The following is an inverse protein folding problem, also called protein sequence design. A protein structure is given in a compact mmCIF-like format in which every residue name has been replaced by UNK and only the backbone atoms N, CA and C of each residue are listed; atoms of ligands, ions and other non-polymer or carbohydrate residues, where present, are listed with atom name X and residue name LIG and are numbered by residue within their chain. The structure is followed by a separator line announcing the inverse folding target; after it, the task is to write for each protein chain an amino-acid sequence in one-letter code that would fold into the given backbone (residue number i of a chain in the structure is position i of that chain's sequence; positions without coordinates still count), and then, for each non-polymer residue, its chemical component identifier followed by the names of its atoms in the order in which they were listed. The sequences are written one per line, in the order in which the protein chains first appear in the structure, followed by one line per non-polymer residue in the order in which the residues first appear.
data_IF_241592124641
#
_entry.id   IF_241592124641
#
_cell.length_a   1.000
_cell.length_b   1.000
_cell.length_c   1.000
_cell.angle_alpha   90.00
_cell.angle_beta   90.00
_cell.angle_gamma   90.00
#
_symmetry.space_group_name_H-M   'P 1'
#
loop_
_entity.id
_entity.type
_entity.pdbx_description
1 polymer ?
#
# COMPACT_ATOMS: atom_id res chain seq x y z
N UNK A 1 -27.13 20.51 -22.99
CA UNK A 1 -27.17 20.06 -24.74
C UNK A 1 -25.86 20.25 -25.15
N UNK A 2 -24.91 19.48 -25.44
CA UNK A 2 -24.89 18.85 -26.88
C UNK A 2 -24.28 19.25 -27.85
N UNK A 3 -23.22 19.77 -27.95
CA UNK A 3 -22.04 19.53 -29.48
C UNK A 3 -20.59 19.58 -28.85
N UNK A 4 -19.64 19.05 -29.00
CA UNK A 4 -18.28 18.86 -27.95
C UNK A 4 -18.17 17.73 -27.64
N UNK A 5 -18.26 16.27 -27.95
CA UNK A 5 -18.51 14.98 -27.61
C UNK A 5 -17.95 13.79 -28.85
N UNK A 6 -18.19 14.07 -29.79
CA UNK A 6 -17.77 13.74 -30.84
C UNK A 6 -16.66 14.17 -31.65
N UNK A 7 -15.63 13.69 -31.36
CA UNK A 7 -14.63 13.61 -32.48
C UNK A 7 -13.15 12.73 -31.23
N UNK A 8 -13.35 12.21 -30.53
CA UNK A 8 -12.14 11.35 -29.93
C UNK A 8 -12.88 9.69 -29.68
N UNK A 9 -13.12 9.47 -30.48
CA UNK A 9 -13.42 8.06 -30.74
C UNK A 9 -13.10 7.08 -31.86
N UNK A 10 -13.12 7.66 -33.00
CA UNK A 10 -13.02 6.49 -34.02
C UNK A 10 -11.56 6.13 -34.11
N UNK A 11 -10.70 6.05 -33.96
CA UNK A 11 -9.06 5.88 -34.04
C UNK A 11 -8.25 4.90 -33.44
N UNK A 12 -9.38 4.20 -32.35
CA UNK A 12 -8.97 3.08 -31.51
C UNK A 12 -9.26 1.29 -32.30
N UNK A 13 -10.38 1.30 -33.12
CA UNK A 13 -10.70 0.48 -34.00
C UNK A 13 -9.69 -0.38 -35.04
N UNK A 14 -9.08 0.21 -35.82
CA UNK A 14 -8.71 -0.30 -36.83
C UNK A 14 -7.13 -0.97 -36.76
N UNK A 15 -6.78 -0.79 -35.24
CA UNK A 15 -5.30 -1.57 -35.41
C UNK A 15 -5.50 -3.04 -34.60
N UNK A 16 -6.91 -3.38 -34.23
CA UNK A 16 -6.70 -4.52 -33.67
C UNK A 16 -7.14 -5.72 -34.49
N UNK A 17 -7.53 -6.04 -35.75
CA UNK A 17 -7.63 -6.85 -36.75
C UNK A 17 -6.60 -6.79 -38.17
N UNK A 18 -5.12 -7.14 -37.37
CA UNK A 18 -4.35 -7.62 -37.92
C UNK A 18 -3.07 -8.88 -37.42
N UNK A 19 -3.25 -9.11 -35.99
CA UNK A 19 -2.25 -10.20 -35.52
C UNK A 19 -2.66 -11.22 -35.11
N UNK A 20 -3.96 -12.24 -35.61
CA UNK A 20 -4.88 -13.30 -35.22
C UNK A 20 -5.22 -14.25 -36.54
N UNK A 21 -3.86 -13.94 -37.33
CA UNK A 21 -3.75 -15.30 -38.37
C UNK A 21 -2.73 -15.78 -38.62
N UNK A 22 -1.44 -15.94 -38.44
CA UNK A 22 -0.18 -16.54 -39.12
C UNK A 22 0.18 -17.41 -37.87
N UNK A 23 -0.60 -18.33 -37.00
CA UNK A 23 -0.12 -19.34 -36.09
C UNK A 23 -1.27 -20.28 -36.15
N UNK A 24 -1.47 -21.01 -37.54
CA UNK A 24 -2.54 -22.22 -37.52
C UNK A 24 -1.97 -22.83 -39.16
N UNK A 25 -0.76 -22.82 -39.67
CA UNK A 25 -0.76 -23.62 -40.71
C UNK A 25 0.90 -24.11 -40.94
N UNK A 26 1.66 -24.48 -40.14
CA UNK A 26 2.66 -25.11 -40.46
C UNK A 26 2.74 -26.93 -39.70
N UNK A 27 1.73 -27.90 -39.12
CA UNK A 27 2.23 -29.25 -39.05
C UNK A 27 0.94 -30.20 -39.42
N UNK A 28 1.43 -30.33 -40.70
CA UNK A 28 0.63 -31.53 -41.18
C UNK A 28 0.61 -31.61 -42.74
N UNK A 29 1.81 -32.70 -43.40
CA UNK A 29 2.66 -33.08 -44.56
C UNK A 29 3.70 -33.43 -44.71
N UNK A 30 4.29 -34.98 -44.82
CA UNK A 30 3.36 -35.60 -45.22
C UNK A 30 4.84 -36.80 -45.16
N UNK A 31 4.67 -38.04 -44.90
CA UNK A 31 5.71 -39.39 -45.28
C UNK A 31 5.48 -39.51 -46.65
N UNK A 32 6.53 -40.74 -47.29
CA UNK A 32 6.72 -41.56 -48.05
C UNK A 32 6.92 -41.09 -49.42
N UNK A 33 8.22 -41.08 -49.68
CA UNK A 33 8.75 -41.97 -50.89
C UNK A 33 10.52 -42.21 -51.08
N UNK A 34 10.53 -43.63 -51.28
CA UNK A 34 11.97 -43.97 -51.57
C UNK A 34 12.70 -43.28 -52.22
N UNK A 35 14.10 -43.62 -52.93
CA UNK A 35 15.13 -44.08 -52.27
C UNK A 35 16.49 -43.76 -52.17
N UNK A 36 17.88 -44.64 -52.33
CA UNK A 36 18.36 -45.90 -52.64
C UNK A 36 19.36 -45.37 -52.23
N UNK A 37 20.34 -47.22 -51.74
CA UNK A 37 22.30 -47.48 -52.43
C UNK A 37 23.14 -46.44 -51.87
N UNK A 38 23.98 -46.56 -51.08
CA UNK A 38 24.93 -48.23 -50.76
C UNK A 38 24.87 -47.89 -49.14
N UNK A 39 26.39 -48.02 -48.31
CA UNK A 39 27.25 -49.73 -48.74
C UNK A 39 27.49 -49.87 -47.46
N UNK A 40 28.93 -51.11 -47.84
CA UNK A 40 29.37 -52.24 -46.88
C UNK A 40 30.14 -51.67 -45.65
N UNK A 41 30.72 -52.28 -44.64
CA UNK A 41 30.89 -53.01 -44.26
C UNK A 41 31.45 -53.67 -42.98
N UNK A 42 31.06 -54.95 -41.99
CA UNK A 42 31.67 -55.58 -40.99
C UNK A 42 31.72 -55.20 -39.75
N UNK A 43 32.14 -56.41 -39.20
CA UNK A 43 31.87 -56.76 -37.70
C UNK A 43 30.90 -57.70 -36.66
N UNK A 44 31.73 -58.71 -36.09
CA UNK A 44 31.17 -59.65 -35.30
C UNK A 44 31.52 -59.53 -33.78
N UNK A 45 30.21 -60.00 -33.33
CA UNK A 45 30.37 -60.84 -31.82
C UNK A 45 29.76 -60.38 -30.36
N UNK A 46 30.00 -61.29 -29.98
CA UNK A 46 28.70 -61.17 -28.57
C UNK A 46 28.36 -61.19 -27.25
N UNK A 47 27.35 -61.00 -26.69
CA UNK A 47 27.17 -61.26 -25.37
C UNK A 47 27.36 -59.89 -24.40
N UNK A 48 26.85 -59.50 -23.12
CA UNK A 48 26.11 -60.61 -22.32
C UNK A 48 24.66 -59.79 -21.61
N UNK A 49 23.92 -60.59 -20.63
CA UNK A 49 23.27 -60.05 -19.60
C UNK A 49 23.44 -58.40 -19.11
N UNK A 50 22.06 -57.56 -19.78
CA UNK A 50 21.28 -57.91 -18.62
C UNK A 50 20.82 -57.36 -17.30
N UNK A 51 19.54 -56.49 -16.85
CA UNK A 51 18.88 -56.53 -15.90
C UNK A 51 17.77 -55.22 -15.63
N UNK A 52 16.43 -55.63 -15.26
CA UNK A 52 15.48 -55.07 -15.10
C UNK A 52 14.72 -53.46 -15.42
N UNK A 53 13.66 -53.25 -15.76
CA UNK A 53 13.17 -52.48 -15.68
C UNK A 53 11.77 -52.63 -15.08
N UNK A 54 10.52 -52.05 -14.40
CA UNK A 54 9.74 -52.07 -14.71
C UNK A 54 8.77 -50.58 -14.13
N UNK A 55 7.64 -50.05 -15.37
CA UNK A 55 6.92 -49.50 -15.32
C UNK A 55 6.02 -49.36 -14.13
N UNK A 56 4.87 -48.28 -13.93
CA UNK A 56 3.40 -48.35 -13.63
C UNK A 56 2.13 -47.68 -14.17
N UNK A 57 1.19 -48.52 -14.21
CA UNK A 57 0.36 -48.11 -15.20
C UNK A 57 -1.42 -48.05 -14.71
N UNK A 58 -1.91 -46.95 -14.90
CA UNK A 58 -3.67 -47.44 -13.99
C UNK A 58 -4.38 -48.28 -14.95
N UNK A 59 -5.33 -49.11 -13.66
CA UNK A 59 -7.00 -48.23 -14.04
C UNK A 59 -8.38 -48.71 -13.18
N UNK A 60 -9.19 -48.08 -12.84
CA UNK A 60 -10.40 -48.60 -12.72
C UNK A 60 -11.33 -49.12 -11.83
N UNK A 61 -12.02 -48.65 -11.18
CA UNK A 61 -13.57 -48.67 -10.98
C UNK A 61 -14.07 -49.84 -10.55
N UNK A 62 -14.81 -50.66 -9.24
CA UNK A 62 -16.24 -50.61 -9.43
C UNK A 62 -17.07 -50.13 -8.38
N UNK A 63 -18.32 -50.72 -8.45
CA UNK A 63 -19.58 -50.25 -7.47
C UNK A 63 -20.40 -51.20 -7.07
N UNK A 64 -20.96 -51.01 -5.11
CA UNK A 64 -21.97 -51.36 -5.45
C UNK A 64 -22.17 -50.87 -3.70
N UNK A 65 -22.97 -50.55 -3.22
CA UNK A 65 -24.39 -50.48 -2.17
C UNK A 65 -24.14 -52.30 -1.02
N UNK A 66 -24.93 -52.10 0.34
CA UNK A 66 -25.56 -50.98 1.17
C UNK A 66 -25.92 -51.73 2.46
N UNK A 67 -26.55 -50.81 3.39
CA UNK A 67 -27.25 -51.38 4.19
C UNK A 67 -26.96 -51.02 5.89
N UNK A 68 -26.80 -50.38 7.08
CA UNK A 68 -26.76 -49.94 7.98
C UNK A 68 -27.78 -50.20 8.79
N UNK A 69 -27.60 -50.59 10.16
CA UNK A 69 -29.20 -50.78 10.91
C UNK A 69 -28.44 -50.21 12.73
N UNK A 70 -29.45 -49.94 13.00
CA UNK A 70 -29.23 -49.78 14.45
C UNK A 70 -29.49 -50.53 14.95
N UNK A 71 -28.74 -50.57 16.58
CA UNK A 71 -29.21 -51.38 17.60
C UNK A 71 -29.43 -50.51 18.64
N UNK A 72 -30.52 -50.35 19.38
CA UNK A 72 -30.81 -49.97 20.89
C UNK A 72 -29.77 -50.76 21.89
N UNK A 73 -29.00 -50.25 22.92
CA UNK A 73 -29.41 -51.10 24.16
C UNK A 73 -30.09 -50.71 25.65
N UNK A 74 -30.84 -51.48 25.77
CA UNK A 74 -31.74 -50.89 26.85
C UNK A 74 -31.04 -51.31 28.18
N UNK A 75 -31.30 -50.46 29.53
CA UNK A 75 -31.22 -51.10 30.55
C UNK A 75 -32.56 -50.87 31.63
N UNK A 76 -33.00 -51.46 32.47
CA UNK A 76 -34.30 -51.30 33.57
C UNK A 76 -34.00 -51.53 34.83
N UNK A 77 -34.97 -51.27 35.54
CA UNK A 77 -34.88 -50.72 37.21
C UNK A 77 -34.49 -49.57 37.13
N UNK A 78 -35.33 -48.81 38.55
CA UNK A 78 -36.83 -49.16 39.12
C UNK A 78 -37.33 -47.91 39.56
N UNK A 79 -38.75 -47.92 39.86
CA UNK A 79 -39.49 -46.74 40.62
C UNK A 79 -38.91 -46.76 42.20
N UNK A 80 -39.05 -46.24 42.76
CA UNK A 80 -40.63 -45.55 43.47
C UNK A 80 -39.95 -43.77 44.21
N UNK A 81 -40.44 -42.38 43.79
CA UNK A 81 -40.98 -41.13 44.92
C UNK A 81 -40.05 -40.84 45.61
N UNK A 82 -39.70 -39.30 45.88
CA UNK A 82 -40.22 -38.79 46.96
C UNK A 82 -39.59 -37.28 46.70
N UNK A 83 -40.63 -35.69 46.67
CA UNK A 83 -40.22 -34.56 46.86
C UNK A 83 -41.36 -34.05 47.76
N UNK A 84 -41.16 -32.91 48.11
CA UNK A 84 -40.27 -31.70 47.63
C UNK A 84 -40.06 -31.00 48.95
N UNK A 85 -38.92 -29.74 49.31
CA UNK A 85 -39.36 -28.48 49.58
C UNK A 85 -37.94 -27.38 49.43
N UNK A 86 -38.38 -26.08 49.15
CA UNK A 86 -36.93 -25.13 48.94
C UNK A 86 -36.66 -24.40 50.29
N UNK A 87 -35.15 -24.45 50.62
CA UNK A 87 -34.85 -23.47 51.10
C UNK A 87 -34.99 -21.95 51.77
N UNK A 88 -35.26 -21.27 52.92
CA UNK A 88 -35.68 -19.95 52.92
C UNK A 88 -34.41 -19.66 53.27
N UNK A 89 -34.15 -17.78 53.28
CA UNK A 89 -33.56 -17.31 53.62
C UNK A 89 -32.44 -16.60 54.37
N UNK A 90 -31.25 -16.10 53.83
CA UNK A 90 -30.18 -15.47 54.75
C UNK A 90 -29.96 -14.08 53.91
N UNK A 91 -30.02 -12.74 54.54
CA UNK A 91 -29.49 -11.72 54.11
C UNK A 91 -28.24 -11.67 55.54
N UNK A 92 -27.22 -10.83 55.50
CA UNK A 92 -26.19 -11.16 56.55
C UNK A 92 -25.75 -12.33 56.41
N UNK A 93 -24.60 -12.52 56.77
CA UNK A 93 -22.98 -11.94 57.18
C UNK A 93 -22.64 -10.97 56.13
N UNK A 94 -21.96 -9.64 56.20
CA UNK A 94 -21.01 -9.10 55.46
C UNK A 94 -19.79 -8.46 56.47
N UNK A 95 -18.75 -9.99 56.71
CA UNK A 95 -17.21 -9.00 56.70
C UNK A 95 -16.11 -10.15 56.67
N UNK A 96 -15.13 -9.84 56.67
CA UNK A 96 -13.80 -10.30 56.77
C UNK A 96 -13.40 -11.75 56.53
N UNK A 97 -12.91 -11.69 55.37
CA UNK A 97 -11.43 -12.38 54.86
C UNK A 97 -11.65 -11.84 53.54
N UNK A 98 -10.78 -11.58 52.54
CA UNK A 98 -8.83 -10.70 53.81
C UNK A 98 -8.24 -10.46 51.81
N UNK A 99 -7.79 -9.73 51.90
CA UNK A 99 -6.66 -9.32 50.46
C UNK A 99 -5.69 -10.93 50.22
N UNK A 100 -6.47 -11.51 48.90
CA UNK A 100 -5.83 -12.24 47.86
C UNK A 100 -6.55 -12.44 46.72
N UNK A 101 -6.79 -11.55 45.70
CA UNK A 101 -7.38 -12.76 44.32
C UNK A 101 -6.74 -11.46 43.26
N UNK A 102 -5.40 -10.98 43.39
CA UNK A 102 -4.70 -10.49 42.22
C UNK A 102 -4.80 -11.85 40.77
N UNK A 103 -6.00 -12.27 40.37
CA UNK A 103 -5.91 -13.06 39.49
C UNK A 103 -6.04 -12.61 37.49
N UNK A 104 -4.55 -12.09 37.39
CA UNK A 104 -4.34 -12.30 35.79
C UNK A 104 -4.71 -13.65 35.05
N UNK A 105 -5.97 -13.61 34.47
CA UNK A 105 -6.29 -14.33 33.63
C UNK A 105 -6.30 -13.95 31.93
N UNK A 106 -5.48 -14.59 31.48
CA UNK A 106 -5.13 -14.74 29.99
C UNK A 106 -5.13 -15.78 29.50
N UNK A 107 -6.66 -16.30 29.38
CA UNK A 107 -7.29 -17.54 28.74
C UNK A 107 -8.38 -17.00 27.66
N UNK A 108 -7.44 -17.43 26.30
CA UNK A 108 -8.55 -17.02 25.52
C UNK A 108 -10.18 -17.63 25.21
N UNK A 109 -11.19 -17.05 25.82
CA UNK A 109 -12.71 -17.20 24.75
C UNK A 109 -12.88 -16.00 25.12
N UNK A 110 -14.16 -16.09 23.98
CA UNK A 110 -15.64 -15.15 24.29
C UNK A 110 -15.46 -13.86 25.27
N UNK A 111 -14.86 -13.08 24.75
CA UNK A 111 -15.23 -11.86 25.92
C UNK A 111 -14.85 -10.35 25.02
N UNK A 112 -14.92 -10.13 23.92
CA UNK A 112 -14.54 -8.71 23.40
C UNK A 112 -15.54 -8.08 22.52
N UNK A 113 -16.89 -8.52 22.31
CA UNK A 113 -18.08 -8.21 22.06
C UNK A 113 -18.65 -6.86 23.41
N UNK A 114 -18.56 -5.58 22.81
CA UNK A 114 -18.42 -4.48 23.46
C UNK A 114 -18.83 -3.81 25.21
N UNK A 115 -18.17 -2.96 25.32
CA UNK A 115 -17.87 -2.30 26.34
C UNK A 115 -17.20 -0.88 26.13
N UNK A 116 -18.77 -0.03 25.61
CA UNK A 116 -18.35 1.19 26.39
C UNK A 116 -17.31 1.95 26.19
N UNK A 117 -17.42 3.52 25.58
CA UNK A 117 -16.56 4.91 25.74
C UNK A 117 -16.73 5.55 27.26
N UNK A 118 -15.62 6.34 27.54
CA UNK A 118 -16.15 7.55 28.53
C UNK A 118 -15.62 6.73 29.88
N UNK A 119 -14.19 6.21 29.76
CA UNK A 119 -13.49 6.90 31.23
C UNK A 119 -11.79 7.16 30.64
N UNK A 120 -11.86 8.13 30.08
CA UNK A 120 -10.84 8.75 29.77
C UNK A 120 -9.98 9.16 30.86
N UNK A 121 -8.33 9.70 30.25
CA UNK A 121 -7.14 9.58 31.39
C UNK A 121 -6.28 8.52 31.45
N UNK A 122 -6.07 7.63 33.05
CA UNK A 122 -5.50 6.82 33.78
C UNK A 122 -5.55 5.44 33.05
N UNK A 123 -7.00 5.10 32.18
CA UNK A 123 -6.91 4.00 31.12
C UNK A 123 -6.19 3.99 30.04
N UNK A 124 -5.79 5.10 29.71
CA UNK A 124 -5.25 4.92 27.92
C UNK A 124 -3.60 3.98 27.81
N UNK A 125 -2.92 4.55 28.87
CA UNK A 125 -1.80 4.17 28.99
C UNK A 125 -1.86 2.24 28.83
N UNK A 126 -2.31 1.90 29.66
CA UNK A 126 -2.89 0.58 30.15
C UNK A 126 -3.72 -0.39 28.73
N UNK A 127 -4.41 0.33 27.82
CA UNK A 127 -5.14 -0.23 27.08
C UNK A 127 -4.26 -0.16 25.37
N UNK A 128 -3.44 1.38 25.28
CA UNK A 128 -2.47 1.51 24.80
C UNK A 128 -0.62 0.17 24.46
N UNK A 129 -0.66 0.24 25.79
CA UNK A 129 -0.03 -1.31 26.35
C UNK A 129 -0.12 -2.44 25.54
N UNK A 130 -1.61 -2.90 25.95
CA UNK A 130 -2.28 -3.99 25.51
C UNK A 130 -2.47 -3.89 24.17
N UNK A 131 -2.95 -3.04 23.36
CA UNK A 131 -3.38 -2.90 21.94
C UNK A 131 -1.75 -2.77 21.25
N UNK A 132 -1.07 -2.76 21.57
CA UNK A 132 0.58 -2.62 20.83
C UNK A 132 1.10 -4.06 20.97
N UNK A 133 0.81 -4.73 21.98
CA UNK A 133 0.90 -6.16 22.38
C UNK A 133 0.17 -6.99 21.46
N UNK A 134 -0.83 -7.12 21.06
CA UNK A 134 -2.05 -7.90 20.70
C UNK A 134 -1.60 -7.56 19.09
N UNK A 135 -1.03 -6.10 18.56
CA UNK A 135 -0.85 -5.99 17.63
C UNK A 135 0.85 -6.98 17.17
N UNK A 136 1.41 -6.80 18.10
CA UNK A 136 3.11 -7.86 18.02
C UNK A 136 2.21 -9.34 17.60
N UNK A 137 1.51 -9.44 18.45
CA UNK A 137 1.15 -10.93 18.37
C UNK A 137 0.40 -11.35 17.12
N UNK A 138 -0.43 -10.62 16.81
CA UNK A 138 -0.90 -11.15 15.24
C UNK A 138 -0.50 -10.53 14.11
N UNK A 139 0.86 -10.07 14.13
CA UNK A 139 1.64 -10.28 12.92
C UNK A 139 3.03 -11.25 13.48
N UNK A 140 3.33 -11.64 14.98
CA UNK A 140 3.94 -12.64 15.29
C UNK A 140 3.61 -13.81 14.42
N UNK A 141 2.08 -14.00 14.57
CA UNK A 141 1.20 -15.31 14.16
C UNK A 141 0.89 -15.43 12.87
N UNK A 142 1.44 -14.13 11.98
CA UNK A 142 0.77 -13.78 10.57
C UNK A 142 -0.24 -13.61 10.36
N UNK A 143 -1.26 -13.08 11.18
CA UNK A 143 -3.01 -13.32 11.03
C UNK A 143 -2.72 -11.83 10.36
N UNK A 144 -3.43 -12.02 8.81
CA UNK A 144 -3.70 -10.41 8.32
C UNK A 144 -5.14 -9.79 9.04
N UNK A 145 -5.72 -10.89 9.07
CA UNK A 145 -7.28 -10.52 9.60
C UNK A 145 -7.36 -9.83 10.85
N UNK A 146 -6.72 -10.32 12.44
CA UNK A 146 -6.51 -9.48 13.41
C UNK A 146 -5.84 -8.75 13.25
N UNK A 147 -4.57 -8.10 12.53
CA UNK A 147 -4.00 -7.00 12.11
C UNK A 147 -4.70 -5.95 11.24
N UNK A 148 -5.10 -6.63 10.75
CA UNK A 148 -6.89 -5.46 9.93
C UNK A 148 -7.90 -4.58 10.85
N UNK A 149 -8.40 -6.27 11.68
CA UNK A 149 -9.59 -5.66 12.86
C UNK A 149 -8.36 -4.41 13.83
N UNK A 150 -7.68 -4.79 13.82
CA UNK A 150 -6.71 -3.69 15.52
C UNK A 150 -6.63 -2.42 14.21
N UNK A 151 -5.94 -2.51 13.46
CA UNK A 151 -5.91 -1.07 12.51
C UNK A 151 -6.97 -0.43 12.33
N UNK A 152 -8.22 -0.93 12.30
CA UNK A 152 -9.65 -0.77 12.34
C UNK A 152 -10.42 -0.16 13.65
N UNK A 153 -10.09 -0.78 14.49
CA UNK A 153 -10.67 -0.30 15.67
C UNK A 153 -9.93 0.40 16.96
N UNK A 154 -8.57 0.74 16.22
CA UNK A 154 -7.55 1.77 17.21
C UNK A 154 -7.19 2.75 16.41
N UNK A 155 -7.05 4.28 16.86
CA UNK A 155 -6.43 5.22 16.11
C UNK A 155 -5.23 5.22 15.68
N UNK A 156 -4.18 5.91 14.94
CA UNK A 156 -3.15 5.97 14.89
C UNK A 156 -2.00 6.92 16.27
N UNK A 157 -3.64 7.73 17.17
CA UNK A 157 -2.40 7.99 18.03
C UNK A 157 -2.57 6.86 19.72
N UNK A 158 -3.94 5.98 19.38
CA UNK A 158 -3.47 4.72 20.33
C UNK A 158 -2.84 3.28 20.20
N UNK A 159 -3.00 3.10 18.60
CA UNK A 159 -1.95 2.33 18.32
C UNK A 159 -0.09 2.35 18.10
N UNK A 160 0.62 2.41 18.09
CA UNK A 160 1.97 2.69 17.79
C UNK A 160 2.75 1.57 17.26
N UNK A 161 2.80 1.89 15.98
CA UNK A 161 3.32 0.93 15.26
C UNK A 161 4.86 1.19 14.81
N UNK A 162 5.70 2.49 15.31
CA UNK A 162 6.99 2.38 15.13
C UNK A 162 7.51 2.59 16.68
N UNK A 163 7.78 2.29 17.45
CA UNK A 163 7.78 1.85 18.59
C UNK A 163 8.32 0.31 18.67
N UNK A 164 9.76 0.21 18.85
CA UNK A 164 10.00 -1.47 19.03
C UNK A 164 9.61 -1.97 20.33
N UNK A 165 9.88 -3.55 20.01
CA UNK A 165 9.52 -4.56 21.17
C UNK A 165 10.66 -4.16 22.05
N UNK A 166 10.93 -5.35 22.91
CA UNK A 166 12.04 -5.72 23.77
C UNK A 166 12.57 -6.41 22.97
N UNK A 167 12.58 -6.94 21.86
CA UNK A 167 14.08 -7.57 21.04
C UNK A 167 14.37 -6.12 19.59
N UNK A 168 13.70 -4.82 20.26
CA UNK A 168 14.41 -3.72 19.22
C UNK A 168 13.70 -3.33 17.75
N UNK A 169 12.58 -4.53 17.51
CA UNK A 169 11.89 -4.55 16.28
C UNK A 169 10.73 -3.94 16.14
N UNK A 170 9.86 -3.42 15.31
CA UNK A 170 8.87 -3.09 15.11
C UNK A 170 7.85 -3.99 14.21
N UNK A 171 6.72 -4.01 14.41
CA UNK A 171 5.77 -4.79 13.67
C UNK A 171 6.15 -5.09 12.30
N UNK A 172 6.11 -3.99 11.95
CA UNK A 172 7.06 -3.92 10.18
C UNK A 172 8.29 -4.19 10.11
N UNK A 173 9.08 -4.53 10.92
CA UNK A 173 10.17 -5.43 10.38
C UNK A 173 9.90 -7.15 10.46
N UNK A 174 8.81 -7.34 11.66
CA UNK A 174 8.87 -8.91 11.61
C UNK A 174 7.95 -9.09 10.32
N UNK A 175 7.01 -8.14 9.70
CA UNK A 175 6.25 -8.39 8.50
C UNK A 175 6.76 -8.61 7.23
N UNK A 176 8.43 -8.13 7.29
CA UNK A 176 9.05 -7.55 6.16
C UNK A 176 10.00 -8.79 5.99
N UNK A 177 10.74 -9.71 7.46
CA UNK A 177 12.01 -9.88 7.71
C UNK A 177 11.13 -11.74 7.68
N UNK A 178 9.77 -11.97 7.87
CA UNK A 178 9.03 -13.27 7.10
C UNK A 178 8.33 -13.12 5.90
N UNK A 179 8.68 -12.22 5.13
CA UNK A 179 8.20 -12.02 4.13
C UNK A 179 6.35 -12.31 3.70
N UNK A 180 5.71 -11.55 5.01
CA UNK A 180 4.49 -11.36 4.72
C UNK A 180 4.34 -9.83 3.68
N UNK A 181 4.65 -9.94 2.55
CA UNK A 181 3.88 -8.72 1.90
C UNK A 181 2.31 -8.81 2.29
N UNK A 182 1.26 -9.38 2.53
CA UNK A 182 0.41 -8.36 2.58
C UNK A 182 0.14 -8.07 3.77
N UNK A 183 0.76 -8.10 4.89
CA UNK A 183 0.62 -7.49 6.42
C UNK A 183 2.03 -6.55 5.91
N UNK A 184 2.68 -6.65 5.74
CA UNK A 184 3.82 -5.54 5.50
C UNK A 184 3.09 -4.80 4.49
N UNK A 185 2.62 -4.57 3.44
CA UNK A 185 1.76 -3.61 2.64
C UNK A 185 0.78 -3.06 3.56
N UNK A 186 0.27 -3.56 4.05
CA UNK A 186 -1.04 -3.05 5.10
C UNK A 186 -0.46 -2.16 6.24
N UNK A 187 0.60 -2.40 7.06
CA UNK A 187 1.80 -1.44 7.66
C UNK A 187 2.15 -0.13 7.50
N UNK A 188 3.05 -0.40 5.92
CA UNK A 188 3.51 0.83 5.12
C UNK A 188 1.91 1.62 4.82
N UNK A 189 1.20 0.94 4.43
CA UNK A 189 0.20 2.01 4.05
C UNK A 189 -0.55 2.48 5.40
N UNK A 190 -0.70 2.29 5.77
CA UNK A 190 -0.77 3.01 7.48
C UNK A 190 0.21 4.18 7.73
N UNK A 191 1.32 4.07 7.15
CA UNK A 191 2.88 4.63 7.97
C UNK A 191 3.87 3.84 8.96
N UNK A 192 3.68 2.46 9.21
CA UNK A 192 4.31 2.06 9.63
C UNK A 192 6.11 2.33 9.34
N UNK A 193 6.88 2.41 10.10
CA UNK A 193 8.78 2.42 9.35
C UNK A 193 9.38 1.24 10.16
N UNK A 194 10.32 1.02 9.24
CA UNK A 194 11.71 0.07 9.59
C UNK A 194 12.05 0.70 11.07
N UNK A 195 12.46 -0.03 11.74
CA UNK A 195 13.35 0.08 13.25
C UNK A 195 14.88 0.55 12.76
N UNK A 196 14.91 2.10 13.42
CA UNK A 196 15.77 2.82 13.40
C UNK A 196 17.32 2.22 13.48
N UNK A 197 17.32 1.26 14.20
CA UNK A 197 18.07 0.44 14.88
C UNK A 197 19.11 -1.27 14.09
N UNK A 198 18.59 -0.59 12.99
CA UNK A 198 18.91 -2.38 11.75
C UNK A 198 18.95 -1.96 10.52
N UNK A 199 19.29 -0.64 10.36
CA UNK A 199 20.06 0.25 9.20
C UNK A 199 21.36 -0.45 8.81
N UNK A 200 21.72 -0.71 9.22
CA UNK A 200 23.37 -1.49 8.54
C UNK A 200 23.20 -2.91 8.65
N UNK A 201 23.53 -3.30 7.06
CA UNK A 201 23.22 -4.96 7.00
C UNK A 201 24.17 -5.81 7.74
N UNK A 202 25.13 -5.45 8.28
CA UNK A 202 25.69 -6.41 9.15
C UNK A 202 24.83 -6.66 10.82
N UNK A 203 24.52 -5.47 11.26
CA UNK A 203 24.15 -5.45 12.38
C UNK A 203 22.86 -6.08 12.38
N UNK A 204 22.16 -6.27 11.23
CA UNK A 204 20.50 -6.69 11.06
C UNK A 204 20.53 -8.43 11.16
N UNK A 205 21.99 -8.87 10.46
CA UNK A 205 22.34 -10.13 10.41
C UNK A 205 22.66 -10.78 11.99
N UNK A 206 23.13 -10.05 12.96
CA UNK A 206 23.97 -10.65 13.67
C UNK A 206 22.90 -10.71 14.48
N UNK A 207 22.10 -9.60 14.88
CA UNK A 207 21.06 -9.62 15.67
C UNK A 207 20.11 -10.65 15.44
N UNK A 208 19.29 -11.39 14.40
CA UNK A 208 18.78 -12.42 13.46
C UNK A 208 19.41 -13.25 14.56
N UNK A 209 20.76 -13.95 14.17
CA UNK A 209 21.86 -15.28 15.15
C UNK A 209 21.34 -15.37 16.76
N UNK A 210 21.88 -14.10 17.05
CA UNK A 210 20.96 -13.58 18.77
C UNK A 210 19.87 -14.32 19.05
N UNK A 211 18.66 -13.71 18.44
CA UNK A 211 17.34 -13.99 18.54
C UNK A 211 17.19 -15.59 18.43
N UNK A 212 17.77 -15.91 17.18
CA UNK A 212 17.41 -17.42 17.13
C UNK A 212 17.92 -18.47 18.31
N UNK A 213 19.34 -17.90 18.36
CA UNK A 213 20.46 -18.89 19.81
C UNK A 213 19.92 -18.40 20.62
N UNK A 214 19.09 -17.12 21.16
CA UNK A 214 18.76 -16.58 22.78
C UNK A 214 17.19 -17.63 23.21
N UNK A 215 16.68 -17.64 21.47
CA UNK A 215 15.24 -18.73 21.99
C UNK A 215 15.50 -19.91 21.70
N UNK A 216 16.44 -20.36 20.70
CA UNK A 216 17.09 -22.14 21.38
C UNK A 216 17.26 -22.27 22.62
N UNK A 217 18.04 -21.21 23.36
CA UNK A 217 18.63 -21.87 24.90
C UNK A 217 16.88 -21.70 25.47
N UNK A 218 15.88 -20.92 25.30
CA UNK A 218 15.09 -20.87 26.17
C UNK A 218 14.52 -22.12 26.08
N UNK A 219 14.11 -22.71 25.14
CA UNK A 219 13.57 -23.75 24.83
C UNK A 219 14.33 -25.11 25.02
N UNK A 220 15.56 -24.97 25.41
CA UNK A 220 16.30 -25.87 26.00
C UNK A 220 16.07 -26.03 27.46
N UNK A 221 16.00 -24.98 27.93
CA UNK A 221 15.89 -24.70 29.37
C UNK A 221 14.42 -25.31 30.09
N UNK A 222 13.51 -24.59 29.37
CA UNK A 222 11.79 -24.80 29.68
C UNK A 222 11.78 -26.33 29.18
N UNK A 223 12.14 -26.97 28.38
CA UNK A 223 12.40 -28.66 28.12
C UNK A 223 12.69 -29.32 28.89
N UNK A 224 13.84 -28.63 29.33
CA UNK A 224 14.73 -29.69 30.72
C UNK A 224 13.90 -29.54 32.27
N UNK A 225 13.61 -27.83 32.33
CA UNK A 225 12.33 -28.05 33.38
C UNK A 225 11.60 -28.92 33.16
N UNK A 226 11.07 -28.77 32.38
CA UNK A 226 9.05 -29.95 31.93
C UNK A 226 9.67 -31.31 32.05
N UNK A 227 11.02 -31.51 31.92
CA UNK A 227 11.51 -33.00 31.93
C UNK A 227 11.41 -33.55 33.66
N UNK A 228 11.94 -32.44 34.43
CA UNK A 228 12.26 -32.64 35.86
C UNK A 228 11.47 -32.64 36.78
N UNK A 229 10.38 -31.71 36.66
CA UNK A 229 9.33 -31.55 37.61
C UNK A 229 7.98 -32.44 37.55
N UNK A 230 7.58 -32.56 39.04
CA UNK A 230 6.27 -33.39 38.86
C UNK A 230 4.78 -32.79 38.53
N UNK A 231 3.84 -33.64 38.24
CA UNK A 231 2.34 -33.16 38.19
C UNK A 231 1.41 -32.07 38.98
N UNK A 232 2.26 -30.56 38.70
CA UNK A 232 1.54 -29.58 39.66
C UNK A 232 0.92 -28.85 38.71
N UNK A 233 0.42 -27.06 39.07
CA UNK A 233 -0.39 -26.69 38.18
C UNK A 233 0.64 -25.42 37.49
N UNK A 234 2.20 -25.66 38.34
CA UNK A 234 3.10 -24.63 37.74
C UNK A 234 4.23 -25.30 36.24
N UNK A 235 3.98 -26.91 36.30
CA UNK A 235 4.08 -27.41 35.21
C UNK A 235 3.04 -27.11 34.16
N UNK A 236 2.22 -26.96 34.03
CA UNK A 236 1.26 -26.93 32.82
C UNK A 236 1.33 -25.47 32.37
N UNK A 237 1.94 -24.53 33.23
CA UNK A 237 2.64 -23.23 32.79
C UNK A 237 3.85 -23.25 32.52
N UNK A 238 4.49 -23.83 32.67
CA UNK A 238 5.65 -23.91 32.70
C UNK A 238 5.94 -24.89 30.71
N UNK A 239 4.70 -25.85 30.38
CA UNK A 239 4.35 -26.48 28.98
C UNK A 239 3.69 -25.66 27.98
N UNK A 240 3.46 -24.37 29.02
CA UNK A 240 2.72 -23.29 27.76
C UNK A 240 3.94 -22.53 27.41
N UNK A 241 4.84 -21.78 28.30
CA UNK A 241 5.92 -21.50 28.23
C UNK A 241 6.52 -21.73 26.97
N UNK A 242 6.77 -23.17 27.34
CA UNK A 242 7.46 -23.96 26.38
C UNK A 242 6.93 -23.50 24.54
N UNK A 243 5.74 -24.07 24.68
CA UNK A 243 5.50 -24.02 23.31
C UNK A 243 5.01 -22.68 22.66
N UNK A 244 5.10 -21.66 23.68
CA UNK A 244 5.47 -19.71 22.95
C UNK A 244 7.06 -20.02 22.67
N UNK A 245 7.91 -20.37 23.70
CA UNK A 245 9.58 -19.96 22.79
C UNK A 245 9.51 -20.95 21.95
N UNK A 246 9.17 -22.39 21.76
CA UNK A 246 8.80 -22.93 20.43
C UNK A 246 8.50 -22.21 19.34
N UNK A 247 7.39 -21.77 19.66
CA UNK A 247 6.55 -20.77 18.31
C UNK A 247 7.60 -19.65 17.86
N UNK A 248 8.34 -19.21 18.84
CA UNK A 248 9.16 -17.87 18.68
C UNK A 248 10.83 -18.27 18.05
N UNK A 249 10.63 -19.07 18.71
CA UNK A 249 11.80 -20.01 17.65
C UNK A 249 12.08 -20.57 16.44
N UNK A 250 10.84 -20.84 16.17
CA UNK A 250 10.21 -21.33 14.70
C UNK A 250 9.92 -19.86 13.60
N UNK A 251 9.73 -18.84 14.09
CA UNK A 251 9.83 -16.92 14.01
C UNK A 251 10.64 -16.78 13.98
N UNK A 252 11.91 -16.65 14.13
CA UNK A 252 13.39 -16.59 14.34
C UNK A 252 13.77 -17.46 13.53
N UNK A 253 13.01 -18.04 13.58
CA UNK A 253 14.17 -18.67 11.85
C UNK A 253 13.94 -18.37 10.84
N UNK A 254 12.37 -18.55 10.54
CA UNK A 254 12.00 -17.84 9.67
C UNK A 254 12.27 -16.46 8.97
N UNK A 255 12.43 -15.65 9.98
CA UNK A 255 13.05 -14.45 10.17
C UNK A 255 14.46 -14.17 9.40
N UNK A 256 15.21 -14.92 9.86
CA UNK A 256 16.71 -15.14 9.71
C UNK A 256 17.06 -15.96 7.94
N UNK A 257 16.26 -16.94 8.25
CA UNK A 257 16.10 -17.29 6.53
C UNK A 257 15.75 -16.48 5.29
N UNK A 258 14.49 -15.55 5.64
CA UNK A 258 13.79 -15.05 4.81
C UNK A 258 14.97 -13.53 4.63
N UNK A 259 15.71 -13.10 5.44
CA UNK A 259 16.65 -11.94 5.60
C UNK A 259 17.98 -12.55 4.93
N UNK A 260 18.13 -14.06 4.88
CA UNK A 260 19.35 -14.92 4.28
C UNK A 260 19.02 -14.54 2.87
N UNK A 261 18.26 -15.55 2.34
CA UNK A 261 17.62 -15.60 0.97
C UNK A 261 16.85 -14.45 0.06
N UNK A 262 16.92 -13.25 1.05
CA UNK A 262 16.12 -11.77 0.34
C UNK A 262 17.48 -11.30 -0.31
N UNK A 263 17.02 -10.79 -1.26
CA UNK A 263 18.17 -10.12 -2.35
C UNK A 263 17.57 -8.23 -2.42
N UNK A 264 18.75 -7.36 -2.67
CA UNK A 264 17.99 -6.04 -3.34
C UNK A 264 16.72 -6.05 -4.68
N UNK A 265 15.90 -4.88 -4.67
CA UNK A 265 14.70 -5.75 -5.28
C UNK A 265 14.63 -5.20 -6.85
N UNK A 266 14.12 -5.87 -7.17
CA UNK A 266 14.13 -5.63 -8.97
C UNK A 266 14.02 -3.75 -9.15
N UNK A 267 14.07 -3.61 -10.40
CA UNK A 267 14.38 -2.39 -11.02
C UNK A 267 12.73 -1.91 -10.97
N UNK A 268 12.11 -0.48 -10.82
CA UNK A 268 10.96 -0.31 -10.58
C UNK A 268 10.25 0.19 -12.38
N UNK A 269 9.08 -0.56 -12.36
CA UNK A 269 8.29 -0.53 -13.48
C UNK A 269 7.94 0.56 -13.78
N UNK A 270 7.48 0.79 -15.43
CA UNK A 270 6.36 1.74 -15.67
C UNK A 270 6.94 3.39 -15.38
N UNK A 271 8.34 3.58 -15.10
CA UNK A 271 8.79 4.59 -14.77
C UNK A 271 8.70 5.77 -16.20
N UNK A 272 7.24 6.85 -15.80
CA UNK A 272 6.71 7.54 -16.86
C UNK A 272 7.21 9.16 -16.37
N UNK A 273 7.69 9.90 -17.14
CA UNK A 273 8.16 11.48 -16.95
C UNK A 273 6.95 11.94 -17.58
N UNK A 274 6.29 13.38 -16.97
CA UNK A 274 5.64 14.44 -17.30
C UNK A 274 6.20 15.58 -17.34
N UNK A 275 5.89 16.69 -18.33
CA UNK A 275 6.61 18.07 -17.70
C UNK A 275 5.06 18.44 -17.16
N UNK A 276 4.89 19.31 -16.00
CA UNK A 276 3.66 19.36 -15.14
C UNK A 276 4.04 21.10 -15.09
N UNK A 277 4.88 22.03 -14.89
CA UNK A 277 4.98 23.50 -15.28
C UNK A 277 6.19 23.72 -15.91
N UNK A 278 6.20 24.80 -16.14
CA UNK A 278 7.29 25.54 -16.55
C UNK A 278 8.82 25.54 -15.76
N UNK A 279 8.35 25.04 -14.61
CA UNK A 279 10.01 24.52 -13.13
C UNK A 279 9.47 23.27 -12.63
N UNK A 280 9.16 22.60 -12.93
CA UNK A 280 8.48 21.31 -12.45
C UNK A 280 8.16 20.03 -13.30
N UNK A 281 8.46 19.03 -13.32
CA UNK A 281 8.13 17.51 -13.52
C UNK A 281 7.58 16.54 -12.79
N UNK A 282 6.71 15.62 -13.47
CA UNK A 282 5.75 14.68 -12.46
C UNK A 282 6.81 13.50 -12.83
N UNK A 283 6.85 12.35 -11.91
CA UNK A 283 7.33 11.41 -12.61
C UNK A 283 6.14 10.35 -11.30
N UNK A 284 5.71 9.62 -12.55
CA UNK A 284 4.73 8.23 -11.66
C UNK A 284 5.67 7.01 -11.80
N UNK A 285 5.48 6.00 -11.48
CA UNK A 285 6.07 4.77 -11.94
C UNK A 285 5.30 3.58 -11.01
N UNK A 286 5.84 2.22 -11.09
CA UNK A 286 4.61 1.01 -11.05
C UNK A 286 6.15 0.17 -9.78
N UNK A 287 5.56 -0.66 -8.96
CA UNK A 287 6.85 -1.55 -8.11
C UNK A 287 7.30 -2.57 -9.30
N UNK A 288 8.22 -3.24 -8.75
CA UNK A 288 9.28 -4.14 -9.57
C UNK A 288 7.80 -5.22 -9.54
N UNK A 289 7.93 -6.47 -10.37
CA UNK A 289 7.23 -7.24 -11.00
C UNK A 289 7.75 -8.69 -10.44
N UNK A 290 8.46 -9.03 -9.58
CA UNK A 290 9.17 -10.01 -8.73
C UNK A 290 8.44 -10.06 -7.91
N UNK A 291 7.50 -11.56 -8.16
CA UNK A 291 6.36 -12.22 -7.14
C UNK A 291 7.24 -12.56 -5.87
N UNK A 292 8.62 -13.07 -5.87
CA UNK A 292 9.15 -13.86 -4.40
C UNK A 292 10.16 -12.91 -3.98
N UNK A 293 10.12 -11.42 -4.43
CA UNK A 293 11.09 -10.64 -3.88
C UNK A 293 10.78 -9.80 -2.64
N UNK A 294 11.71 -9.60 -1.82
CA UNK A 294 11.40 -8.73 -0.41
C UNK A 294 11.16 -7.78 -0.46
N UNK A 295 9.56 -7.35 0.27
CA UNK A 295 8.81 -6.33 0.40
C UNK A 295 9.63 -4.82 0.43
N UNK A 296 9.50 -4.11 -0.46
CA UNK A 296 9.72 -2.58 -0.99
C UNK A 296 9.30 -2.07 -0.41
N UNK A 297 10.23 -1.47 0.91
CA UNK A 297 10.10 -0.33 2.13
C UNK A 297 10.06 1.17 0.96
N UNK A 298 10.95 1.13 0.36
CA UNK A 298 10.79 2.84 -0.19
C UNK A 298 11.63 3.13 -1.31
N UNK A 299 10.99 3.88 -1.90
CA UNK A 299 11.67 4.63 -3.67
C UNK A 299 12.57 5.62 -3.29
N UNK A 300 13.60 5.80 -4.82
CA UNK A 300 14.37 6.96 -4.80
C UNK A 300 14.29 7.18 -6.30
N UNK A 301 14.25 8.84 -6.69
CA UNK A 301 14.03 9.36 -7.68
C UNK A 301 15.01 9.96 -7.54
N UNK A 302 16.15 10.19 -8.45
CA UNK A 302 17.60 10.79 -8.71
C UNK A 302 17.41 11.51 -10.50
N UNK A 303 17.82 12.73 -10.08
CA UNK A 303 17.60 13.62 -11.41
C UNK A 303 19.21 14.14 -12.05
N UNK A 304 19.53 14.43 -12.87
CA UNK A 304 20.74 15.16 -13.57
C UNK A 304 20.53 15.85 -15.02
N UNK A 305 21.40 16.58 -15.64
CA UNK A 305 21.55 17.15 -16.47
C UNK A 305 21.95 16.09 -17.75
N UNK A 306 22.89 15.29 -17.37
CA UNK A 306 23.16 14.66 -18.35
C UNK A 306 23.09 13.03 -17.91
N UNK A 307 23.48 12.48 -19.21
CA UNK A 307 22.51 10.73 -19.07
C UNK A 307 23.35 9.62 -17.84
N UNK A 308 24.55 10.26 -17.96
CA UNK A 308 25.38 9.24 -17.19
C UNK A 308 25.54 9.68 -15.58
N UNK A 309 23.98 10.54 -14.98
CA UNK A 309 23.79 11.44 -14.04
C UNK A 309 24.66 12.01 -13.21
N UNK A 310 25.78 12.49 -14.17
CA UNK A 310 26.92 13.09 -13.23
C UNK A 310 27.18 14.24 -14.06
N UNK A 311 27.34 15.27 -13.52
CA UNK A 311 26.73 15.59 -12.21
C UNK A 311 25.14 15.24 -11.58
N UNK A 312 25.43 14.51 -10.08
CA UNK A 312 23.86 14.19 -10.17
C UNK A 312 23.16 15.58 -9.18
N UNK A 313 22.05 15.98 -9.67
CA UNK A 313 21.56 17.73 -9.50
C UNK A 313 20.26 17.56 -7.99
N UNK A 314 19.99 16.38 -8.04
CA UNK A 314 18.67 15.99 -6.89
C UNK A 314 18.36 14.58 -6.51
N UNK A 315 17.71 14.17 -5.70
CA UNK A 315 17.26 12.81 -5.36
C UNK A 315 16.09 13.32 -4.51
N UNK A 316 14.97 12.12 -4.12
CA UNK A 316 14.07 12.22 -3.66
C UNK A 316 13.97 11.19 -2.82
N UNK A 317 13.68 10.88 -1.92
CA UNK A 317 13.64 9.23 -1.17
C UNK A 317 11.58 9.58 -0.56
N UNK A 318 11.51 8.36 -0.99
CA UNK A 318 9.65 8.00 -1.18
C UNK A 318 9.57 7.07 0.07
N UNK A 319 9.52 7.42 1.01
CA UNK A 319 8.69 6.47 2.46
C UNK A 319 7.66 6.11 2.45
N UNK A 320 6.51 7.09 1.92
CA UNK A 320 5.16 6.91 1.59
C UNK A 320 4.79 6.22 0.65
N UNK A 321 4.28 4.67 0.30
CA UNK A 321 4.24 3.97 -0.95
C UNK A 321 2.59 3.80 -0.86
N UNK A 322 1.72 4.62 -0.65
CA UNK A 322 0.20 4.98 -1.24
C UNK A 322 0.32 5.64 -2.22
N UNK A 323 1.33 6.79 -3.09
CA UNK A 323 1.14 7.00 -3.98
C UNK A 323 2.50 7.03 -4.91
N UNK A 324 2.70 6.28 -6.28
CA UNK A 324 3.77 5.87 -6.97
C UNK A 324 4.35 6.88 -7.18
N UNK A 325 3.82 8.28 -7.10
CA UNK A 325 4.27 9.46 -8.19
C UNK A 325 5.03 10.80 -6.92
N UNK A 326 5.58 11.03 -7.77
CA UNK A 326 6.38 12.79 -6.89
C UNK A 326 6.77 13.97 -7.89
N UNK A 327 6.48 14.94 -7.18
CA UNK A 327 6.59 16.21 -8.35
C UNK A 327 8.10 16.86 -8.15
N UNK A 328 8.90 16.82 -8.65
CA UNK A 328 10.29 17.52 -8.75
C UNK A 328 9.41 18.92 -9.06
N UNK A 329 10.13 19.70 -8.40
CA UNK A 329 9.88 21.61 -8.34
C UNK A 329 11.30 22.06 -8.44
N UNK A 330 11.54 23.61 -8.76
CA UNK A 330 12.45 24.12 -8.44
C UNK A 330 13.06 23.80 -10.05
N UNK A 331 13.01 23.23 -10.63
CA UNK A 331 13.66 23.37 -12.05
C UNK A 331 14.22 24.36 -13.16
N UNK A 332 14.94 24.29 -13.90
CA UNK A 332 15.51 25.76 -14.46
C UNK A 332 14.56 25.21 -15.79
N UNK A 333 13.28 26.24 -16.26
CA UNK A 333 12.77 26.31 -17.29
C UNK A 333 13.79 25.80 -18.74
N UNK A 334 13.14 25.02 -20.03
CA UNK A 334 13.87 24.83 -21.10
C UNK A 334 15.39 24.30 -21.18
N UNK A 335 15.94 23.90 -19.26
CA UNK A 335 17.04 22.93 -19.36
C UNK A 335 15.93 21.19 -19.20
N UNK A 336 16.72 20.66 -20.05
CA UNK A 336 16.68 19.27 -20.35
C UNK A 336 17.13 18.39 -18.22
N UNK A 337 16.36 17.40 -17.97
CA UNK A 337 17.00 16.32 -17.32
C UNK A 337 16.59 15.32 -17.19
N UNK A 338 17.23 14.18 -17.07
CA UNK A 338 17.38 12.65 -17.46
C UNK A 338 17.02 12.17 -16.32
N UNK A 339 16.12 11.06 -15.97
CA UNK A 339 15.37 10.82 -14.45
C UNK A 339 15.25 9.55 -14.55
N UNK A 340 16.29 8.68 -12.89
CA UNK A 340 15.68 7.54 -12.72
C UNK A 340 15.10 7.00 -11.52
N UNK A 341 14.62 6.12 -11.12
CA UNK A 341 13.80 5.43 -9.95
C UNK A 341 14.56 4.37 -9.71
N UNK A 342 15.12 3.90 -8.14
CA UNK A 342 15.29 2.98 -7.57
C UNK A 342 14.04 2.37 -6.80
N UNK A 343 14.40 1.09 -6.40
CA UNK A 343 13.66 0.46 -5.51
C UNK A 343 14.45 -0.07 -4.05
N UNK A 344 14.05 0.18 -2.66
CA UNK A 344 15.14 -0.24 -1.71
C UNK A 344 13.70 -1.37 -0.52
N UNK A 345 14.71 -2.06 -0.10
CA UNK A 345 14.23 -2.96 0.73
C UNK A 345 15.24 -3.25 2.02
N UNK A 346 14.61 -4.18 2.83
CA UNK A 346 16.02 -4.88 3.64
C UNK A 346 17.20 -5.19 3.68
N UNK A 347 17.70 -5.33 2.02
CA UNK A 347 19.09 -5.70 1.57
C UNK A 347 19.29 -4.18 0.97
N UNK A 348 18.81 -3.12 0.44
CA UNK A 348 19.31 -2.03 0.23
C UNK A 348 18.70 -1.31 -1.50
N UNK A 349 19.29 -0.82 -1.59
CA UNK A 349 18.86 -0.07 -3.15
C UNK A 349 19.00 -1.22 -4.12
N UNK A 350 18.36 -1.60 -4.55
CA UNK A 350 18.12 -1.90 -6.27
C UNK A 350 18.72 -1.30 -7.50
N UNK A 351 18.80 -1.90 -8.80
CA UNK A 351 19.31 -1.06 -9.82
C UNK A 351 17.64 0.18 -10.36
N UNK A 352 18.69 1.06 -10.80
CA UNK A 352 17.53 1.75 -11.34
C UNK A 352 16.92 1.76 -12.73
N UNK A 353 15.67 2.02 -12.55
CA UNK A 353 15.07 2.40 -13.82
C UNK A 353 15.40 4.30 -14.72
N UNK A 354 15.76 4.00 -15.96
CA UNK A 354 15.36 5.39 -16.39
C UNK A 354 14.06 5.78 -16.77
N UNK A 355 13.16 7.27 -16.59
CA UNK A 355 12.41 7.16 -17.60
C UNK A 355 11.90 7.25 -18.92
N UNK A 356 10.55 7.01 -19.29
CA UNK A 356 10.28 7.36 -20.49
C UNK A 356 9.30 7.95 -20.59
N UNK A 357 9.76 9.21 -21.34
CA UNK A 357 10.66 9.39 -21.72
C UNK A 357 12.54 9.90 -21.15
N UNK A 358 13.25 9.18 -21.58
CA UNK A 358 14.53 9.20 -21.05
C UNK A 358 14.67 10.94 -20.11
N UNK A 359 14.73 11.97 -21.22
CA UNK A 359 14.62 13.56 -20.31
C UNK A 359 13.37 14.09 -20.76
N UNK A 360 13.02 15.34 -20.07
CA UNK A 360 12.04 15.95 -20.19
C UNK A 360 13.03 17.49 -19.83
N UNK A 361 12.26 18.87 -20.65
CA UNK A 361 12.23 19.83 -20.41
C UNK A 361 11.04 20.86 -19.82
N UNK A 362 11.38 21.14 -18.31
CA UNK A 362 10.56 21.67 -17.86
C UNK A 362 10.25 23.69 -18.83
N UNK A 363 9.13 23.23 -18.89
CA UNK A 363 8.28 24.22 -20.19
C UNK A 363 6.34 24.52 -20.32
N UNK A 364 6.57 25.58 -20.49
CA UNK A 364 4.86 26.49 -20.44
C UNK A 364 4.83 26.53 -21.94
N UNK A 365 3.57 25.87 -22.17
CA UNK A 365 2.82 25.65 -23.35
C UNK A 365 2.49 27.10 -24.39
N UNK A 366 3.10 28.15 -23.59
CA UNK A 366 2.77 30.18 -23.92
C UNK A 366 3.94 30.01 -24.97
N UNK A 367 5.07 29.42 -24.13
CA UNK A 367 6.59 30.17 -24.54
C UNK A 367 6.75 28.80 -25.93
N UNK A 368 6.51 27.80 -25.95
CA UNK A 368 6.55 27.09 -27.29
C UNK A 368 5.50 27.21 -28.38
N UNK A 369 5.11 28.46 -28.31
CA UNK A 369 3.76 28.29 -29.66
C UNK A 369 3.64 29.00 -30.35
N UNK A 370 4.84 29.47 -30.41
CA UNK A 370 5.65 30.32 -31.36
C UNK A 370 5.05 31.64 -32.07
N UNK A 371 3.24 31.86 -31.52
CA UNK A 371 2.32 33.28 -31.76
C UNK A 371 3.05 33.78 -30.42
N UNK A 372 3.12 35.41 -31.37
CA UNK A 372 3.32 35.80 -30.62
C UNK A 372 2.05 36.33 -29.30
N UNK A 373 1.78 36.95 -28.02
CA UNK A 373 0.88 36.68 -27.14
C UNK A 373 -0.27 37.53 -27.87
N UNK A 374 -1.70 36.83 -27.85
CA UNK A 374 -3.02 37.59 -28.59
C UNK A 374 -3.20 39.32 -28.34
N UNK A 375 -2.80 39.40 -27.18
CA UNK A 375 -2.84 40.99 -26.65
C UNK A 375 -1.66 42.05 -26.73
N UNK A 376 -0.29 41.69 -27.68
CA UNK A 376 0.91 42.34 -27.72
C UNK A 376 0.55 43.73 -28.83
N UNK A 377 0.73 44.72 -28.25
CA UNK A 377 -0.14 45.85 -29.31
C UNK A 377 -1.07 46.34 -28.96
N UNK A 378 -1.99 45.48 -28.57
CA UNK A 378 -3.44 45.84 -28.04
C UNK A 378 -3.25 46.83 -26.80
N UNK A 379 -2.46 47.25 -25.63
CA UNK A 379 -2.11 48.15 -24.82
C UNK A 379 -2.18 49.78 -25.38
N UNK A 380 -0.55 49.38 -26.84
CA UNK A 380 -0.45 50.54 -27.54
C UNK A 380 -1.57 51.01 -28.39
N UNK A 381 -2.16 49.71 -28.93
CA UNK A 381 -3.65 50.39 -29.89
C UNK A 381 -4.42 50.80 -29.15
N UNK A 382 -4.93 50.17 -27.90
CA UNK A 382 -5.97 51.43 -27.34
C UNK A 382 -5.51 52.43 -26.11
N UNK A 383 -4.59 52.61 -26.23
CA UNK A 383 -3.62 53.96 -26.23
C UNK A 383 -3.63 54.85 -27.26
N UNK A 384 -3.13 54.58 -28.42
CA UNK A 384 -3.44 55.63 -29.79
C UNK A 384 -4.88 55.52 -30.15
N UNK A 385 -5.96 54.72 -29.91
CA UNK A 385 -7.10 54.71 -30.34
C UNK A 385 -7.63 55.59 -29.11
N UNK A 386 -7.57 56.07 -27.74
CA UNK A 386 -7.81 56.48 -26.48
C UNK A 386 -7.33 58.07 -26.92
N UNK A 387 -5.87 58.43 -27.43
CA UNK A 387 -5.50 59.21 -27.51
C UNK A 387 -6.28 60.10 -28.89
N UNK A 388 -7.08 59.29 -29.84
CA UNK A 388 -7.50 59.84 -30.89
C UNK A 388 -8.99 60.52 -30.61
N UNK A 389 -9.61 59.76 -29.92
CA UNK A 389 -10.93 59.91 -29.05
C UNK A 389 -10.62 61.38 -28.16
N UNK A 390 -9.67 61.92 -27.16
CA UNK A 390 -9.01 62.52 -27.03
C UNK A 390 -8.76 63.99 -28.08
N UNK A 391 -8.02 63.45 -29.06
CA UNK A 391 -7.56 64.66 -29.84
C UNK A 391 -9.34 64.92 -30.52
N UNK A 392 -10.42 64.03 -31.01
CA UNK A 392 -11.33 64.36 -31.93
C UNK A 392 -12.49 65.07 -30.49
N UNK A 393 -12.70 65.14 -29.61
CA UNK A 393 -12.92 65.79 -28.30
C UNK A 393 -12.48 67.15 -27.94
N UNK A 394 -11.27 67.45 -28.03
CA UNK A 394 -10.25 68.87 -28.37
C UNK A 394 -11.40 69.89 -29.00
N UNK A 395 -11.03 69.02 -30.87
CA UNK A 395 -11.66 69.68 -31.82
C UNK A 395 -13.38 70.18 -31.91
N UNK A 396 -14.31 69.08 -31.21
CA UNK A 396 -15.19 69.49 -30.50
C UNK A 396 -15.71 70.81 -29.54
N UNK A 397 -14.64 70.59 -28.86
CA UNK A 397 -14.59 71.77 -27.49
C UNK A 397 -14.24 73.37 -28.24
N UNK A 398 -13.30 73.01 -29.08
CA UNK A 398 -13.13 74.14 -30.06
C UNK A 398 -14.51 74.94 -30.52
N UNK A 399 -15.22 74.55 -30.98
CA UNK A 399 -16.29 75.09 -32.04
C UNK A 399 -17.23 76.21 -31.06
N UNK A 400 -17.18 75.75 -29.73
CA UNK A 400 -18.31 76.26 -29.30
C UNK A 400 -17.94 77.52 -28.41
N UNK A 401 -17.71 78.20 -29.36
CA UNK A 401 -17.29 79.49 -28.85
C UNK A 401 -17.64 81.26 -29.19
N UNK A 402 -18.55 80.62 -30.50
CA UNK A 402 -19.84 81.77 -31.05
C UNK A 402 -21.23 81.94 -30.85
N UNK A 403 -21.28 83.11 -30.24
CA UNK A 403 -22.53 83.04 -29.35
C UNK A 403 -23.61 82.79 -30.72
N UNK A 404 -24.95 82.48 -30.09
CA UNK A 404 -26.52 82.37 -30.50
C UNK A 404 -27.57 82.02 -29.22
N UNK A 405 -28.49 82.90 -29.22
CA UNK A 405 -29.19 82.17 -28.28
C UNK A 405 -30.72 81.91 -29.05
N UNK A 406 -30.71 80.66 -28.36
CA UNK A 406 -32.44 80.31 -28.32
C UNK A 406 -33.22 79.22 -26.64
N UNK A 407 -34.16 79.49 -26.59
CA UNK A 407 -34.55 78.60 -24.94
C UNK A 407 -35.30 77.55 -25.48
N UNK A 408 -35.61 76.89 -24.77
CA UNK A 408 -36.82 75.48 -24.86
C UNK A 408 -36.81 74.28 -24.70
N UNK A 409 -35.51 73.47 -24.20
CA UNK A 409 -35.34 71.98 -24.53
C UNK A 409 -34.81 71.66 -23.27
N UNK A 410 -35.47 71.09 -22.01
CA UNK A 410 -34.84 70.47 -20.97
C UNK A 410 -33.78 69.15 -21.23
N UNK A 411 -32.66 69.75 -20.76
CA UNK A 411 -31.50 68.95 -20.94
C UNK A 411 -31.48 67.84 -19.63
N UNK A 412 -32.77 66.69 -19.84
CA UNK A 412 -32.42 65.67 -18.76
C UNK A 412 -30.91 65.20 -18.07
N UNK A 413 -30.34 65.92 -17.13
CA UNK A 413 -28.97 65.70 -16.68
C UNK A 413 -29.18 64.06 -16.32
N UNK A 414 -28.46 63.29 -16.87
CA UNK A 414 -28.48 62.12 -16.43
C UNK A 414 -27.31 62.15 -15.06
N UNK A 415 -28.20 61.63 -14.42
CA UNK A 415 -27.12 61.54 -12.73
C UNK A 415 -25.66 61.06 -12.97
N UNK A 416 -24.48 61.55 -12.78
CA UNK A 416 -23.75 60.90 -13.01
C UNK A 416 -23.18 59.49 -11.98
N UNK A 417 -22.75 58.67 -12.91
CA UNK A 417 -22.18 57.43 -12.61
C UNK A 417 -21.91 57.18 -11.32
N UNK A 418 -21.54 57.90 -10.81
CA UNK A 418 -21.31 58.80 -8.96
C UNK A 418 -22.58 57.78 -8.58
N UNK A 419 -24.00 58.55 -8.63
CA UNK A 419 -24.75 58.28 -8.28
C UNK A 419 -25.41 56.87 -8.07
N UNK A 420 -25.03 55.81 -8.89
CA UNK A 420 -24.76 54.10 -8.99
C UNK A 420 -24.77 54.12 -7.84
N UNK A 421 -24.06 54.12 -6.97
CA UNK A 421 -22.67 53.57 -6.15
C UNK A 421 -23.33 54.08 -4.46
N UNK A 422 -24.07 55.02 -4.82
CA UNK A 422 -25.27 55.77 -3.10
C UNK A 422 -25.90 55.08 -3.29
N UNK A 423 -25.83 54.29 -1.98
CA UNK A 423 -26.14 53.35 -1.09
C UNK A 423 -28.03 53.32 -0.91
N UNK A 424 -28.89 53.08 -1.71
CA UNK A 424 -30.39 53.27 -2.08
C UNK A 424 -30.97 52.54 -0.26
N UNK A 425 -30.81 53.18 0.75
CA UNK A 425 -31.22 52.96 2.10
C UNK A 425 -32.76 52.57 1.85
N UNK A 426 -33.56 52.16 1.18
CA UNK A 426 -35.04 51.51 0.93
C UNK A 426 -35.07 50.05 0.81
N UNK A 427 -34.55 49.19 0.67
CA UNK A 427 -34.95 47.97 0.72
C UNK A 427 -34.57 46.70 1.88
N UNK A 428 -34.84 47.96 3.06
CA UNK A 428 -35.42 46.88 4.30
C UNK A 428 -36.60 47.20 5.17
N UNK A 429 -37.61 47.11 4.48
CA UNK A 429 -38.91 46.82 5.19
C UNK A 429 -40.59 45.83 4.30
N UNK A 430 -39.72 44.83 4.42
CA UNK A 430 -40.82 43.20 4.19
C UNK A 430 -39.92 42.24 3.79
N UNK A 431 -39.53 41.89 5.49
CA UNK A 431 -39.63 40.94 6.06
C UNK A 431 -40.11 40.81 7.67
N UNK A 432 -40.88 41.11 8.37
CA UNK A 432 -41.83 41.04 9.40
C UNK A 432 -42.73 40.37 9.40
N UNK A 433 -42.89 39.09 9.51
CA UNK A 433 -43.58 38.55 10.59
C UNK A 433 -43.18 36.94 10.43
#
# INVERSE_FOLDING_TARGET
LLVISFFISDHSCSIRKRFTHSAQRLNRQGQQSQCDSLNEDSGRLPATCSYFALDSLSCLNSRLKMTQQMHNLSLLQTKKNSMPSSPNAAKRLYRNLSEKLKGSHTSFDEAYFRARSDRLSLRKTSMNFQCNEAMFEAVEQQDLDAVQILLYQYTLEELDLNTPNSEGLTPLDIAILTNNIPIARTLLHVGAKESPHFVNMESRSVHLSTLVQEAQQRVTELSAQVMNEGLGTDNTEKEKQLKAWEWRYRLYKRMKAGYEHARAPEAPTNVCLMVTSSTSLTVTFQEPLSVNSAVVTKYKVEWSSSEDFSPLIGEIIMDNLQSLRCTITGLRTGQRYYIHVSAYNMRGWGPPRKSTPEYASPSNWKDCSGREPRHKGHTEALECLLQQVRAAHQHYNCRESSKLQNAGRKQSVSRSLKHLFHSSNKFVKTLKR
#
